data_IF_886917857209
#
_entry.id   IF_886917857209
#
_cell.length_a   1.000
_cell.length_b   1.000
_cell.length_c   1.000
_cell.angle_alpha   90.00
_cell.angle_beta   90.00
_cell.angle_gamma   90.00
#
_symmetry.space_group_name_H-M   'P 1'
#
loop_
_entity.id
_entity.type
_entity.pdbx_description
1 polymer ?
#
# COMPACT_ATOMS: atom_id res chain seq x y z
N UNK A 1 11.13 -12.22 68.22
CA UNK A 1 9.91 -12.23 68.82
C UNK A 1 10.04 -10.11 69.83
N UNK A 2 8.83 -9.71 69.39
CA UNK A 2 8.33 -8.69 70.25
C UNK A 2 9.33 -7.16 70.78
N UNK A 3 8.51 -6.07 70.23
CA UNK A 3 8.58 -4.95 70.64
C UNK A 3 9.71 -3.94 70.35
N UNK A 4 9.04 -2.42 70.71
CA UNK A 4 8.70 -1.78 69.52
C UNK A 4 8.44 -0.24 70.09
N UNK A 5 8.31 0.70 69.56
CA UNK A 5 8.19 2.28 69.63
C UNK A 5 8.99 3.24 69.33
N UNK A 6 9.19 3.94 68.26
CA UNK A 6 8.94 5.44 68.81
C UNK A 6 8.38 6.21 67.93
N UNK A 7 7.12 7.22 68.00
CA UNK A 7 6.82 8.56 67.15
C UNK A 7 7.90 9.67 67.13
N UNK A 8 8.27 10.10 66.46
CA UNK A 8 8.31 12.33 66.87
C UNK A 8 8.10 12.28 65.32
N UNK A 9 6.69 13.20 65.78
CA UNK A 9 6.19 14.28 64.89
C UNK A 9 7.89 15.26 64.83
N UNK A 10 7.96 15.68 63.83
CA UNK A 10 8.68 16.73 63.51
C UNK A 10 7.85 17.87 62.91
N UNK A 11 6.99 18.78 63.31
CA UNK A 11 6.70 20.47 62.53
C UNK A 11 7.74 20.82 62.27
N UNK A 12 8.15 20.83 60.74
CA UNK A 12 8.68 22.07 60.65
C UNK A 12 7.81 23.32 59.80
N UNK A 13 7.53 24.24 60.35
CA UNK A 13 6.48 25.38 59.60
C UNK A 13 7.57 26.30 58.78
N UNK A 14 6.93 26.91 57.88
CA UNK A 14 7.01 28.53 57.36
C UNK A 14 8.48 28.46 56.88
N UNK A 15 8.72 28.75 55.66
CA UNK A 15 9.78 29.51 55.09
C UNK A 15 9.93 29.60 53.11
N UNK A 16 8.93 30.19 52.86
CA UNK A 16 8.20 30.25 50.96
C UNK A 16 7.50 31.46 50.67
N UNK A 17 7.54 32.77 51.51
CA UNK A 17 6.61 34.10 51.47
C UNK A 17 7.75 34.77 50.70
N UNK A 18 8.30 34.65 49.82
CA UNK A 18 9.28 35.60 49.16
C UNK A 18 9.50 35.81 47.83
N UNK A 19 8.99 34.59 47.16
CA UNK A 19 9.39 34.85 45.31
C UNK A 19 8.55 35.13 44.41
N UNK A 20 7.99 35.72 44.20
CA UNK A 20 6.21 36.07 43.97
C UNK A 20 6.21 37.44 42.58
N UNK A 21 7.27 38.43 43.24
CA UNK A 21 7.55 39.76 42.44
C UNK A 21 8.12 39.72 41.36
N UNK A 22 8.85 38.67 40.78
CA UNK A 22 9.53 39.01 39.85
C UNK A 22 9.07 38.43 38.18
N UNK A 23 7.97 38.27 38.27
CA UNK A 23 7.26 37.19 36.49
C UNK A 23 6.79 38.15 36.14
N UNK A 24 6.46 39.66 35.91
CA UNK A 24 5.09 40.47 35.76
C UNK A 24 5.80 40.93 34.02
N UNK A 25 7.05 41.01 33.83
CA UNK A 25 7.66 41.70 32.66
C UNK A 25 7.37 41.42 31.32
N UNK A 26 7.67 39.65 31.30
CA UNK A 26 8.13 39.16 29.92
C UNK A 26 6.72 38.55 29.13
N UNK A 27 5.64 38.68 30.17
CA UNK A 27 4.48 37.72 29.39
C UNK A 27 3.54 38.51 28.08
N UNK A 28 4.12 39.78 28.76
CA UNK A 28 3.31 40.79 27.58
C UNK A 28 4.02 40.71 25.93
N UNK A 29 5.42 40.60 26.28
CA UNK A 29 5.90 40.72 25.09
C UNK A 29 5.90 39.53 24.25
N UNK A 30 6.13 38.20 24.97
CA UNK A 30 5.98 36.76 24.39
C UNK A 30 4.65 36.75 23.17
N UNK A 31 3.31 36.85 24.13
CA UNK A 31 1.99 37.14 23.59
C UNK A 31 2.17 38.10 22.42
N UNK A 32 2.72 39.32 22.19
CA UNK A 32 2.33 40.06 21.36
C UNK A 32 3.57 39.52 19.60
N UNK A 33 4.47 38.49 19.83
CA UNK A 33 5.01 38.04 18.86
C UNK A 33 4.62 37.00 18.44
N UNK A 34 3.61 36.34 19.21
CA UNK A 34 2.66 34.99 18.71
C UNK A 34 1.55 35.53 17.80
N UNK A 35 1.21 36.66 18.23
CA UNK A 35 0.18 37.68 17.16
C UNK A 35 0.70 38.19 15.86
N UNK A 36 2.02 38.28 15.72
CA UNK A 36 2.49 39.04 14.80
C UNK A 36 2.83 37.81 13.80
N UNK A 37 3.33 37.11 14.22
CA UNK A 37 3.81 36.31 13.64
C UNK A 37 2.60 35.59 12.57
N UNK A 38 1.91 34.77 13.50
CA UNK A 38 0.30 34.52 13.09
C UNK A 38 -0.44 35.34 11.82
N UNK A 39 0.00 36.55 11.78
CA UNK A 39 -0.89 37.54 11.19
C UNK A 39 0.07 37.86 9.77
N UNK A 40 1.21 37.80 9.74
CA UNK A 40 2.34 37.05 8.84
C UNK A 40 2.46 36.63 8.05
N UNK A 41 2.01 34.96 8.81
CA UNK A 41 1.51 33.86 8.08
C UNK A 41 0.50 33.35 7.19
N UNK A 42 -0.47 34.12 7.89
CA UNK A 42 -1.63 34.08 7.21
C UNK A 42 -1.79 35.44 5.72
N UNK A 43 -0.98 36.18 6.14
CA UNK A 43 -1.09 36.99 4.89
C UNK A 43 -0.09 36.46 3.71
N UNK A 44 1.07 35.72 3.95
CA UNK A 44 2.10 35.00 3.35
C UNK A 44 1.23 33.83 2.81
N UNK A 45 0.41 33.17 3.06
CA UNK A 45 -0.13 32.14 2.91
C UNK A 45 -1.60 32.49 1.70
N UNK A 46 -1.98 33.70 2.20
CA UNK A 46 -3.13 34.40 0.98
C UNK A 46 -2.21 35.06 -0.10
N UNK A 47 -1.11 34.91 -0.24
CA UNK A 47 -0.62 35.85 -1.02
C UNK A 47 0.26 34.62 -2.03
N UNK A 48 0.80 33.55 -1.86
CA UNK A 48 0.81 32.86 -2.25
C UNK A 48 -0.19 31.79 -3.11
N UNK A 49 -1.47 31.60 -2.18
CA UNK A 49 -2.83 31.04 -3.00
C UNK A 49 -3.47 32.07 -4.13
N UNK A 50 -3.07 33.42 -3.95
CA UNK A 50 -3.38 34.35 -5.21
C UNK A 50 -2.69 34.46 -5.67
N UNK A 51 -1.75 33.78 -6.15
CA UNK A 51 -0.66 34.15 -7.32
C UNK A 51 -0.39 32.77 -7.23
N UNK A 52 -0.67 31.77 -7.17
CA UNK A 52 -0.46 30.39 -7.80
C UNK A 52 -1.72 29.93 -8.39
N UNK A 53 -2.77 30.33 -9.31
CA UNK A 53 -3.63 29.94 -9.89
C UNK A 53 -3.29 28.49 -10.00
N UNK A 54 -3.85 27.41 -8.98
CA UNK A 54 -3.76 26.25 -9.54
C UNK A 54 -4.33 26.02 -10.84
N UNK A 55 -3.76 25.04 -11.96
CA UNK A 55 -4.74 24.71 -13.26
C UNK A 55 -5.40 24.56 -12.81
N UNK A 56 -7.11 25.47 -13.39
CA UNK A 56 -7.83 24.95 -13.44
C UNK A 56 -8.36 23.92 -13.97
N UNK A 57 -8.55 22.93 -13.33
CA UNK A 57 -9.83 21.76 -13.59
C UNK A 57 -10.74 22.24 -14.01
N UNK A 58 -11.11 21.86 -15.55
CA UNK A 58 -11.79 22.11 -16.83
C UNK A 58 -13.30 22.39 -15.63
N UNK A 59 -14.01 23.63 -16.05
CA UNK A 59 -14.72 23.78 -15.56
C UNK A 59 -15.99 24.02 -16.53
N UNK A 60 -15.99 22.89 -18.00
CA UNK A 60 -16.53 22.37 -18.49
C UNK A 60 -17.28 20.55 -18.07
N UNK A 61 -16.46 19.96 -17.55
CA UNK A 61 -17.40 18.89 -16.86
C UNK A 61 -18.22 19.27 -15.65
N UNK A 62 -17.93 19.79 -14.88
CA UNK A 62 -19.31 20.65 -13.61
C UNK A 62 -20.48 21.30 -14.48
N UNK A 63 -20.16 21.85 -15.53
CA UNK A 63 -21.81 22.19 -16.70
C UNK A 63 -22.62 21.29 -17.24
N UNK A 64 -21.34 20.29 -17.56
CA UNK A 64 -22.33 19.68 -18.46
C UNK A 64 -23.18 18.42 -16.93
N UNK A 65 -22.41 17.96 -15.85
CA UNK A 65 -23.11 17.88 -14.67
C UNK A 65 -24.31 18.82 -14.09
N UNK A 66 -24.43 19.83 -14.18
CA UNK A 66 -25.40 20.51 -14.12
C UNK A 66 -26.92 20.68 -15.36
N UNK A 67 -25.99 20.59 -16.40
CA UNK A 67 -27.18 20.40 -17.59
C UNK A 67 -27.88 19.10 -17.38
N UNK A 68 -27.12 17.78 -17.11
CA UNK A 68 -27.55 16.62 -16.50
C UNK A 68 -29.02 16.60 -15.60
N UNK A 69 -28.88 17.71 -14.94
CA UNK A 69 -30.06 17.33 -13.33
C UNK A 69 -31.37 18.04 -13.64
N UNK A 70 -31.64 19.20 -14.43
CA UNK A 70 -32.73 20.04 -14.52
C UNK A 70 -33.68 19.61 -15.45
N UNK A 71 -33.98 18.61 -15.09
CA UNK A 71 -35.50 18.24 -15.59
C UNK A 71 -36.28 17.16 -14.61
N UNK A 72 -36.22 17.41 -13.26
CA UNK A 72 -37.13 17.32 -12.43
C UNK A 72 -37.78 18.69 -11.34
N UNK A 73 -38.86 18.79 -12.05
CA UNK A 73 -39.25 20.44 -11.14
C UNK A 73 -40.38 19.79 -10.12
N UNK A 74 -40.33 20.83 -9.26
CA UNK A 74 -41.16 21.14 -7.95
C UNK A 74 -41.18 22.72 -7.50
N UNK A 75 -41.87 23.51 -7.77
CA UNK A 75 -42.18 24.69 -7.16
C UNK A 75 -42.57 24.86 -5.60
N UNK A 76 -41.61 26.19 -4.75
CA UNK A 76 -41.55 25.94 -3.31
C UNK A 76 -43.06 26.32 -3.02
N UNK A 77 -43.54 26.71 -1.65
CA UNK A 77 -44.32 27.04 -0.94
C UNK A 77 -43.45 27.37 0.16
N UNK A 78 -44.10 28.88 1.04
CA UNK A 78 -43.77 29.75 1.72
C UNK A 78 -43.39 29.57 3.45
N UNK A 79 -42.84 30.25 4.02
CA UNK A 79 -43.19 30.46 5.48
C UNK A 79 -41.92 30.78 6.34
N UNK A 80 -41.46 31.44 7.22
CA UNK A 80 -41.25 31.94 8.25
C UNK A 80 -39.63 31.97 8.79
N UNK A 81 -39.51 33.40 8.90
CA UNK A 81 -37.94 34.16 8.92
C UNK A 81 -37.56 34.08 10.76
N UNK A 82 -36.64 33.55 10.86
CA UNK A 82 -36.28 34.27 11.92
C UNK A 82 -34.43 34.87 12.01
N UNK A 83 -34.60 35.82 12.45
CA UNK A 83 -33.52 36.89 12.44
C UNK A 83 -32.34 36.60 13.81
N UNK A 84 -31.18 36.52 13.74
CA UNK A 84 -29.99 36.42 14.77
C UNK A 84 -29.25 35.48 14.90
N UNK A 85 -28.42 34.89 14.57
CA UNK A 85 -26.88 35.43 15.34
C UNK A 85 -25.54 35.10 14.40
N UNK A 86 -25.83 35.67 12.87
CA UNK A 86 -24.69 36.02 12.66
C UNK A 86 -23.75 36.75 12.71
N UNK A 87 -22.48 35.75 13.32
CA UNK A 87 -21.49 36.52 13.76
C UNK A 87 -19.96 35.83 14.46
N UNK A 88 -20.05 34.88 14.08
CA UNK A 88 -18.97 33.89 14.77
C UNK A 88 -18.81 33.06 13.99
N UNK A 89 -19.39 32.12 12.82
CA UNK A 89 -19.22 30.67 12.97
C UNK A 89 -18.58 30.69 11.24
N UNK A 90 -17.91 31.50 10.55
CA UNK A 90 -17.84 31.49 8.87
C UNK A 90 -16.36 30.95 8.94
N UNK A 91 -15.12 31.24 9.83
CA UNK A 91 -13.92 31.09 9.87
C UNK A 91 -13.35 29.43 10.13
N UNK A 92 -14.27 28.63 11.07
CA UNK A 92 -14.05 27.35 10.48
C UNK A 92 -15.04 25.90 9.76
N UNK A 93 -15.59 26.70 8.93
CA UNK A 93 -16.09 26.34 7.64
C UNK A 93 -14.64 25.96 6.26
N UNK A 94 -14.17 27.56 6.35
CA UNK A 94 -13.11 27.37 5.04
C UNK A 94 -12.31 26.46 5.49
N UNK A 95 -11.30 26.61 6.50
CA UNK A 95 -10.12 25.48 6.97
C UNK A 95 -10.75 24.32 7.62
N UNK A 96 -12.11 23.80 7.56
CA UNK A 96 -12.33 22.50 7.50
C UNK A 96 -12.75 22.32 6.02
N UNK A 97 -13.50 22.89 5.41
CA UNK A 97 -13.06 22.60 3.74
C UNK A 97 -11.52 22.14 3.09
N UNK A 98 -10.83 23.47 3.61
CA UNK A 98 -9.34 23.20 2.84
C UNK A 98 -8.71 22.29 3.75
N UNK A 99 -9.39 21.92 4.71
CA UNK A 99 -8.77 20.79 5.37
C UNK A 99 -8.85 18.98 4.75
N UNK A 100 -10.20 19.24 4.56
CA UNK A 100 -11.02 18.56 3.91
C UNK A 100 -10.73 18.37 2.71
N UNK A 101 -10.14 19.07 1.71
CA UNK A 101 -9.36 18.86 0.50
C UNK A 101 -8.08 18.66 0.51
N UNK A 102 -7.49 18.78 1.58
CA UNK A 102 -5.78 18.59 1.51
C UNK A 102 -5.81 16.99 2.40
N UNK A 103 -7.21 16.51 3.19
CA UNK A 103 -7.50 15.32 3.62
C UNK A 103 -7.37 14.04 2.91
N UNK A 104 -6.87 14.36 1.55
CA UNK A 104 -7.30 13.03 0.60
C UNK A 104 -6.64 12.07 1.16
N UNK A 105 -7.40 11.02 1.52
CA UNK A 105 -6.82 9.12 1.82
C UNK A 105 -6.01 8.88 0.70
N UNK A 106 -4.91 8.85 1.23
CA UNK A 106 -4.04 8.66 0.10
C UNK A 106 -4.07 6.99 -0.12
N UNK A 107 -4.60 6.28 -1.19
CA UNK A 107 -4.66 5.03 -1.56
C UNK A 107 -3.46 4.26 -2.22
N UNK A 108 -2.89 3.27 -1.34
CA UNK A 108 -1.72 2.43 -1.97
C UNK A 108 -1.86 0.93 -2.11
N UNK A 109 -1.38 0.21 -3.23
CA UNK A 109 -1.65 -0.97 -3.86
C UNK A 109 -0.09 -1.32 -3.89
N UNK A 110 -0.29 -2.67 -3.15
CA UNK A 110 1.28 -3.12 -2.91
C UNK A 110 1.14 -4.82 -3.43
N UNK A 111 1.84 -5.03 -4.67
CA UNK A 111 1.89 -6.38 -4.58
C UNK A 111 2.84 -7.19 -3.83
N UNK A 112 2.70 -8.43 -3.28
CA UNK A 112 3.08 -9.05 -2.13
C UNK A 112 4.01 -10.06 -2.44
N UNK A 113 3.71 -10.54 -3.72
CA UNK A 113 4.38 -11.69 -4.49
C UNK A 113 5.88 -11.03 -5.07
N UNK A 114 7.28 -11.44 -4.30
CA UNK A 114 8.18 -11.46 -4.55
C UNK A 114 8.41 -9.96 -4.38
N UNK A 115 7.96 -9.03 -3.93
CA UNK A 115 7.94 -7.80 -3.09
C UNK A 115 8.28 -7.64 -1.82
N UNK A 116 7.48 -8.02 -0.90
CA UNK A 116 6.81 -8.76 0.54
C UNK A 116 7.05 -10.05 0.90
N UNK A 117 6.74 -10.96 0.15
CA UNK A 117 6.56 -12.06 0.27
C UNK A 117 7.21 -13.15 -0.72
N UNK A 118 8.33 -14.20 -0.72
CA UNK A 118 8.55 -14.41 -1.64
C UNK A 118 8.77 -16.01 -1.24
N UNK A 119 8.99 -16.91 -2.19
CA UNK A 119 9.13 -18.56 -1.73
C UNK A 119 10.42 -19.15 -1.87
N UNK A 120 11.10 -19.35 -1.15
CA UNK A 120 12.35 -19.94 -1.05
C UNK A 120 12.33 -21.47 -1.78
N UNK A 121 11.64 -22.22 -1.53
CA UNK A 121 11.39 -23.50 -2.39
C UNK A 121 11.10 -23.33 -3.89
N UNK A 122 12.20 -24.62 -4.54
CA UNK A 122 12.36 -24.68 -5.96
C UNK A 122 11.20 -25.31 -6.34
N UNK A 123 10.57 -26.30 -5.23
CA UNK A 123 9.31 -27.01 -5.73
C UNK A 123 8.26 -25.98 -5.88
N UNK A 124 7.32 -26.04 -7.21
CA UNK A 124 6.24 -25.28 -7.23
C UNK A 124 5.10 -26.49 -6.73
N UNK A 125 4.97 -27.42 -6.30
CA UNK A 125 4.03 -28.34 -5.65
C UNK A 125 4.03 -28.57 -4.07
N UNK A 126 5.11 -27.95 -3.46
CA UNK A 126 5.54 -27.76 -1.31
C UNK A 126 5.60 -25.76 -1.77
N UNK A 127 4.60 -25.32 -1.98
CA UNK A 127 5.45 -23.66 -1.36
C UNK A 127 5.51 -23.22 -0.04
N UNK A 128 6.40 -22.44 0.09
CA UNK A 128 6.64 -22.47 1.84
C UNK A 128 6.98 -21.17 1.97
N UNK A 129 6.25 -20.21 1.68
CA UNK A 129 5.76 -18.64 1.49
C UNK A 129 6.66 -18.15 2.69
N UNK A 130 7.71 -17.36 2.80
CA UNK A 130 8.15 -16.50 3.92
C UNK A 130 8.88 -14.84 3.48
N UNK A 131 8.76 -14.27 4.66
CA UNK A 131 8.86 -12.57 4.50
C UNK A 131 10.14 -12.63 3.76
N UNK A 132 10.20 -11.22 2.95
CA UNK A 132 11.67 -11.06 2.72
C UNK A 132 12.43 -10.31 4.08
N UNK A 133 13.73 -9.92 4.67
CA UNK A 133 14.13 -9.39 5.62
C UNK A 133 13.45 -8.69 5.84
N UNK A 134 13.75 -7.69 4.75
CA UNK A 134 13.46 -5.87 5.00
C UNK A 134 12.07 -5.23 4.74
N UNK A 135 11.46 -6.53 4.09
CA UNK A 135 10.22 -5.96 4.06
C UNK A 135 9.29 -5.75 5.16
N UNK A 136 9.29 -6.29 6.22
CA UNK A 136 8.32 -5.96 7.16
C UNK A 136 8.39 -5.44 7.65
N UNK A 137 9.53 -4.98 8.52
CA UNK A 137 9.53 -3.75 9.35
C UNK A 137 9.48 -2.51 8.47
N UNK A 138 9.80 -2.02 7.08
CA UNK A 138 8.89 -1.40 6.01
C UNK A 138 7.78 -1.14 6.28
N UNK A 139 7.07 -2.68 5.72
CA UNK A 139 5.53 -2.43 6.12
C UNK A 139 4.84 -1.96 7.42
N UNK A 140 5.32 -2.56 8.52
CA UNK A 140 5.08 -1.98 9.59
C UNK A 140 5.18 -0.67 9.67
N UNK A 141 5.97 -0.23 9.44
CA UNK A 141 6.35 1.44 9.78
C UNK A 141 5.56 2.15 8.66
N UNK A 142 5.34 1.74 7.32
CA UNK A 142 4.17 2.34 6.57
C UNK A 142 3.23 2.43 7.38
N UNK A 143 2.24 0.93 7.52
CA UNK A 143 0.91 0.79 8.29
C UNK A 143 1.21 2.02 9.62
N UNK A 144 2.07 1.68 10.25
CA UNK A 144 1.88 2.71 11.86
C UNK A 144 2.04 3.66 12.07
N UNK A 145 3.22 4.60 10.82
CA UNK A 145 3.36 5.51 10.56
C UNK A 145 2.61 6.74 10.03
N UNK A 146 2.19 5.86 9.07
CA UNK A 146 0.90 6.89 7.85
C UNK A 146 -0.01 6.85 8.06
N UNK A 147 -1.00 6.65 9.23
CA UNK A 147 -2.18 6.62 9.54
C UNK A 147 -2.12 8.53 10.01
N UNK A 148 -3.71 9.05 9.89
CA UNK A 148 -4.71 8.25 9.06
C UNK A 148 -4.58 8.90 7.63
N UNK A 149 -3.57 9.19 7.14
CA UNK A 149 -3.46 9.51 5.95
C UNK A 149 -3.57 8.35 4.13
N UNK A 150 -2.91 7.55 4.61
CA UNK A 150 -2.80 6.11 3.73
C UNK A 150 -3.61 5.18 4.24
N UNK A 151 -4.16 4.76 3.22
CA UNK A 151 -4.84 3.71 3.07
C UNK A 151 -4.18 2.19 2.31
N UNK A 152 -3.51 1.58 2.71
CA UNK A 152 -2.78 0.19 2.25
C UNK A 152 -3.35 -0.99 1.76
N UNK A 153 -3.87 -1.21 0.81
CA UNK A 153 -3.91 -2.93 0.01
C UNK A 153 -2.92 -3.28 0.14
N UNK A 154 -3.32 -4.56 0.60
CA UNK A 154 -1.99 -5.58 -0.36
C UNK A 154 -3.23 -6.77 -1.62
N UNK A 155 -1.69 -6.61 -2.34
CA UNK A 155 -2.55 -7.68 -3.07
C UNK A 155 -1.60 -8.76 -3.78
N UNK A 156 -2.10 -10.13 -3.58
CA UNK A 156 -1.16 -11.04 -4.40
C UNK A 156 -1.97 -12.09 -4.96
N UNK A 157 -0.94 -12.65 -6.18
CA UNK A 157 -1.72 -13.68 -6.51
C UNK A 157 -1.16 -15.18 -6.33
N UNK A 158 -2.40 -15.76 -6.15
CA UNK A 158 -1.81 -17.57 -5.28
C UNK A 158 -2.71 -18.36 -6.31
N UNK A 159 -2.17 -19.79 -6.56
CA UNK A 159 -2.12 -20.71 -7.62
C UNK A 159 -3.39 -21.94 -6.76
N UNK A 160 -3.35 -21.82 -5.57
CA UNK A 160 -4.20 -22.91 -4.56
C UNK A 160 -4.71 -21.90 -3.17
N UNK A 161 -5.56 -22.79 -2.72
CA UNK A 161 -6.22 -21.96 -1.66
C UNK A 161 -5.32 -22.62 -0.40
N UNK A 162 -4.30 -23.73 -0.39
CA UNK A 162 -3.06 -23.91 0.43
C UNK A 162 -1.91 -22.63 0.13
N UNK A 163 -2.10 -22.04 -0.24
CA UNK A 163 -0.77 -21.32 -0.86
C UNK A 163 -1.82 -19.90 -0.32
N UNK A 164 -2.98 -19.66 -0.35
CA UNK A 164 -3.50 -18.36 0.20
C UNK A 164 -4.00 -18.46 1.76
N UNK A 165 -3.92 -19.64 2.37
CA UNK A 165 -4.33 -19.75 3.60
C UNK A 165 -3.05 -19.84 4.35
N UNK A 166 -1.81 -20.36 3.91
CA UNK A 166 0.02 -20.07 4.29
C UNK A 166 -0.28 -18.85 4.23
N UNK A 167 -0.33 -17.86 3.31
CA UNK A 167 -0.23 -15.99 3.11
C UNK A 167 -0.87 -15.89 4.82
N UNK A 168 -1.82 -15.80 4.37
CA UNK A 168 -3.18 -15.41 5.83
C UNK A 168 -2.69 -16.09 7.21
N UNK A 169 -1.94 -17.06 7.44
CA UNK A 169 -1.49 -17.21 8.72
C UNK A 169 -0.52 -16.90 8.95
N UNK A 170 0.57 -16.77 7.30
CA UNK A 170 2.42 -15.85 7.74
C UNK A 170 1.64 -14.25 7.79
N UNK A 171 0.96 -14.10 7.47
CA UNK A 171 0.31 -12.43 8.17
C UNK A 171 0.02 -12.11 9.43
N UNK A 172 -1.15 -12.96 9.76
CA UNK A 172 -1.47 -13.70 10.93
C UNK A 172 -0.36 -13.47 12.24
N UNK A 173 0.73 -14.01 12.05
CA UNK A 173 1.77 -14.39 12.62
C UNK A 173 2.28 -12.81 13.30
N UNK A 174 2.49 -11.93 12.21
CA UNK A 174 2.87 -10.65 12.29
C UNK A 174 1.62 -9.15 13.47
N UNK A 175 2.67 -8.24 13.44
CA UNK A 175 1.81 -7.23 14.48
C UNK A 175 1.39 -6.84 13.07
N UNK A 176 1.17 -7.16 12.22
CA UNK A 176 0.23 -5.82 11.01
C UNK A 176 -0.73 -5.04 11.18
N UNK A 177 -1.92 -6.63 11.85
CA UNK A 177 -3.22 -6.36 11.80
C UNK A 177 -3.73 -5.31 13.23
N UNK A 178 -2.57 -5.50 13.99
CA UNK A 178 -2.36 -4.84 15.38
C UNK A 178 -2.34 -3.48 15.05
N UNK A 179 -0.76 -3.21 14.46
CA UNK A 179 -0.52 -1.97 13.78
C UNK A 179 -1.68 -1.29 12.82
N UNK A 180 -2.23 -1.75 12.52
CA UNK A 180 -3.85 -1.56 12.20
C UNK A 180 -3.76 -1.49 10.39
N UNK A 181 -3.49 -2.63 9.53
CA UNK A 181 -3.46 -3.01 8.78
C UNK A 181 -5.17 -4.42 8.74
N UNK A 182 -5.81 -3.67 7.70
CA UNK A 182 -7.19 -3.99 7.72
C UNK A 182 -7.26 -5.25 6.93
N UNK A 183 -7.76 -6.36 7.74
CA UNK A 183 -7.58 -7.92 7.07
C UNK A 183 -8.35 -7.85 5.84
N UNK A 184 -9.38 -7.15 5.49
CA UNK A 184 -10.20 -6.89 4.55
C UNK A 184 -9.67 -6.10 2.64
N UNK A 185 -8.43 -5.49 3.39
CA UNK A 185 -7.47 -4.62 2.35
C UNK A 185 -6.50 -6.10 1.79
N UNK A 186 -6.13 -7.07 2.60
CA UNK A 186 -5.35 -8.32 1.88
C UNK A 186 -6.37 -8.83 0.95
N UNK A 187 -6.31 -8.75 -0.36
CA UNK A 187 -7.08 -9.67 -1.56
C UNK A 187 -6.10 -10.60 -2.17
N UNK A 188 -6.79 -11.42 -2.99
CA UNK A 188 -6.05 -12.25 -3.19
C UNK A 188 -6.34 -12.54 -4.58
N UNK A 189 -5.75 -13.38 -5.91
CA UNK A 189 -6.19 -13.63 -7.26
C UNK A 189 -5.98 -14.57 -7.90
N UNK A 190 -6.57 -15.56 -8.60
CA UNK A 190 -6.00 -16.39 -9.25
C UNK A 190 -5.21 -16.17 -10.64
N UNK A 191 -4.66 -14.73 -11.04
CA UNK A 191 -4.59 -14.60 -12.11
C UNK A 191 -3.70 -13.17 -11.95
N UNK A 192 -2.27 -13.08 -13.13
CA UNK A 192 -1.80 -11.72 -12.85
C UNK A 192 -2.98 -10.45 -13.47
N UNK A 193 -3.52 -10.93 -14.37
CA UNK A 193 -4.82 -10.12 -15.36
C UNK A 193 -5.85 -9.76 -14.22
N UNK A 194 -6.17 -10.56 -13.31
CA UNK A 194 -6.93 -10.46 -12.22
C UNK A 194 -6.49 -9.30 -11.45
N UNK A 195 -5.43 -9.47 -11.11
CA UNK A 195 -4.75 -8.72 -10.02
C UNK A 195 -4.28 -6.97 -10.66
N UNK A 196 -4.41 -6.52 -11.96
CA UNK A 196 -4.36 -6.00 -12.56
C UNK A 196 -5.93 -5.39 -12.78
N UNK A 197 -6.55 -6.08 -12.45
CA UNK A 197 -7.80 -5.50 -13.09
C UNK A 197 -8.42 -4.98 -11.27
N UNK A 198 -8.12 -5.46 -10.25
CA UNK A 198 -8.45 -5.63 -9.02
C UNK A 198 -7.83 -3.97 -9.16
N UNK A 199 -6.91 -3.46 -9.09
CA UNK A 199 -6.10 -2.52 -9.01
C UNK A 199 -6.28 -1.52 -10.07
N UNK A 200 -7.19 -1.52 -10.98
CA UNK A 200 -7.72 -0.58 -11.76
C UNK A 200 -9.08 -0.25 -10.88
N UNK A 201 -9.57 -1.44 -10.31
CA UNK A 201 -11.39 -0.52 -9.35
C UNK A 201 -10.53 -0.03 -8.32
N UNK A 202 -9.50 -0.08 -7.55
CA UNK A 202 -8.95 0.11 -6.37
C UNK A 202 -8.67 1.70 -6.55
N UNK A 203 -8.42 2.32 -7.68
CA UNK A 203 -7.89 3.45 -8.51
C UNK A 203 -7.17 3.66 -7.38
N UNK A 204 -5.65 2.95 -7.10
CA UNK A 204 -4.48 3.36 -6.00
C UNK A 204 -3.96 4.94 -6.82
N UNK A 205 -3.58 5.48 -5.75
CA UNK A 205 -2.24 6.85 -5.91
C UNK A 205 -1.11 6.26 -6.41
N UNK A 206 -0.62 5.18 -6.24
CA UNK A 206 0.39 4.50 -5.86
C UNK A 206 0.27 3.35 -5.66
N UNK A 207 0.64 2.71 -7.12
CA UNK A 207 1.22 0.70 -7.00
C UNK A 207 2.61 0.66 -6.77
N UNK A 208 2.45 -0.77 -6.26
CA UNK A 208 4.09 -0.98 -6.23
C UNK A 208 3.76 -2.99 -7.03
N UNK A 209 4.77 -3.14 -7.91
CA UNK A 209 5.25 -4.35 -7.85
C UNK A 209 6.36 -4.23 -8.59
N UNK A 210 6.49 -5.52 -9.14
CA UNK A 210 7.83 -6.24 -9.59
C UNK A 210 7.59 -6.91 -11.29
N UNK A 211 6.43 -7.22 -11.26
CA UNK A 211 6.04 -7.57 -12.88
C UNK A 211 5.65 -6.70 -13.37
N UNK A 212 6.33 -7.14 -15.03
CA UNK A 212 6.32 -6.08 -16.03
C UNK A 212 5.43 -5.69 -16.79
N UNK A 213 4.65 -6.94 -16.92
CA UNK A 213 3.39 -7.05 -17.67
C UNK A 213 2.25 -6.24 -16.84
N UNK A 214 2.05 -6.92 -16.08
CA UNK A 214 1.47 -5.97 -14.80
C UNK A 214 1.50 -3.97 -14.88
N UNK A 215 2.50 -3.68 -14.81
CA UNK A 215 2.91 -2.72 -14.63
C UNK A 215 2.64 -1.30 -15.76
N UNK A 216 2.64 -2.22 -16.99
CA UNK A 216 2.76 -1.39 -18.66
C UNK A 216 1.32 -1.20 -18.90
N UNK A 217 0.50 -2.43 -18.49
CA UNK A 217 -1.08 -2.75 -18.38
C UNK A 217 -1.49 -1.04 -17.39
N UNK A 218 -1.19 -1.06 -16.11
CA UNK A 218 -1.16 0.03 -15.53
C UNK A 218 -0.81 1.16 -15.25
N UNK A 219 -0.18 1.74 -15.63
CA UNK A 219 0.64 2.58 -16.05
C UNK A 219 -0.40 3.95 -16.54
N UNK A 220 -1.41 3.38 -18.01
CA UNK A 220 -2.05 4.89 -17.91
C UNK A 220 -3.25 5.33 -16.91
N UNK A 221 -3.67 3.99 -15.93
CA UNK A 221 -4.29 4.32 -15.23
C UNK A 221 -3.95 4.35 -13.54
N UNK A 222 -3.06 4.63 -13.28
CA UNK A 222 -2.81 4.36 -11.91
C UNK A 222 -1.85 5.53 -11.94
N UNK A 223 -1.62 6.91 -11.08
CA UNK A 223 -1.00 7.97 -11.22
C UNK A 223 0.02 8.06 -10.81
N UNK A 224 0.67 6.97 -10.61
CA UNK A 224 2.44 6.62 -9.89
C UNK A 224 2.72 5.11 -9.84
N UNK A 225 3.00 4.30 -10.66
CA UNK A 225 3.45 3.07 -10.88
C UNK A 225 5.38 3.03 -10.28
N UNK A 226 5.48 1.95 -9.84
CA UNK A 226 6.67 2.04 -8.61
C UNK A 226 6.89 0.62 -8.93
N UNK A 227 7.98 0.46 -10.05
CA UNK A 227 8.71 -0.84 -10.18
C UNK A 227 9.71 -1.17 -8.93
N UNK A 228 9.33 -2.47 -8.35
CA UNK A 228 10.52 -3.09 -7.90
C UNK A 228 11.62 -4.63 -8.56
N UNK A 229 13.10 -3.86 -8.90
CA UNK A 229 13.63 -5.00 -9.48
C UNK A 229 14.70 -5.40 -8.33
N UNK A 230 15.00 -7.19 -8.64
CA UNK A 230 16.22 -7.20 -7.54
C UNK A 230 17.38 -6.58 -8.30
N UNK A 231 18.13 -6.03 -7.38
CA UNK A 231 19.83 -6.31 -7.79
C UNK A 231 19.96 -7.66 -7.88
N UNK A 232 20.52 -7.77 -9.33
CA UNK A 232 21.54 -9.29 -8.55
C UNK A 232 23.03 -8.52 -8.63
N UNK A 233 23.75 -8.97 -7.57
CA UNK A 233 24.94 -8.76 -7.65
C UNK A 233 25.50 -8.90 -9.01
N UNK A 234 26.34 -7.72 -9.67
CA UNK A 234 26.99 -7.48 -11.06
C UNK A 234 28.48 -8.29 -10.02
N UNK A 235 28.38 -8.99 -9.22
CA UNK A 235 29.84 -9.03 -8.79
C UNK A 235 30.80 -10.85 -9.16
N UNK A 236 30.24 -11.50 -9.89
CA UNK A 236 31.11 -12.61 -9.71
C UNK A 236 31.62 -12.69 -11.48
N UNK A 237 32.61 -12.32 -11.90
CA UNK A 237 33.13 -12.44 -13.26
C UNK A 237 32.87 -14.16 -13.49
N UNK A 238 31.93 -14.20 -14.63
CA UNK A 238 31.79 -15.54 -15.41
C UNK A 238 32.93 -16.05 -15.79
N UNK A 239 33.46 -17.30 -15.03
CA UNK A 239 34.47 -17.66 -15.37
C UNK A 239 34.34 -17.39 -17.20
N UNK A 240 35.29 -16.94 -18.00
CA UNK A 240 35.65 -16.74 -19.45
C UNK A 240 35.99 -18.27 -19.35
N UNK A 241 35.48 -18.50 -20.79
CA UNK A 241 35.76 -19.68 -21.28
C UNK A 241 36.66 -19.95 -22.47
N UNK A 242 38.41 -20.07 -21.59
CA UNK A 242 39.47 -20.26 -21.40
C UNK A 242 40.18 -21.60 -21.35
N UNK A 243 39.79 -22.07 -22.73
CA UNK A 243 40.71 -23.36 -23.21
C UNK A 243 40.19 -24.26 -22.68
N UNK A 244 40.07 -25.53 -23.68
CA UNK A 244 40.76 -27.27 -23.04
C UNK A 244 41.98 -27.13 -22.57
N UNK A 245 41.79 -28.06 -21.37
CA UNK A 245 43.51 -28.10 -21.36
C UNK A 245 44.02 -29.59 -21.96
N UNK A 246 45.21 -28.51 -22.83
CA UNK A 246 46.08 -29.69 -23.37
C UNK A 246 46.35 -30.22 -22.49
N UNK A 247 45.81 -31.85 -22.60
CA UNK A 247 46.45 -33.01 -21.83
C UNK A 247 47.97 -33.70 -22.63
N UNK A 248 49.34 -33.53 -21.62
CA UNK A 248 50.55 -33.85 -22.42
C UNK A 248 51.33 -34.88 -21.35
N UNK A 249 50.56 -35.76 -21.85
CA UNK A 249 51.44 -37.31 -21.20
C UNK A 249 51.51 -37.37 -19.96
N UNK A 250 51.24 -38.32 -19.28
CA UNK A 250 51.82 -39.77 -19.01
C UNK A 250 52.23 -39.74 -17.45
N UNK A 251 51.56 -40.35 -16.69
CA UNK A 251 51.78 -41.61 -15.76
C UNK A 251 50.52 -42.69 -15.52
N UNK A 252 50.56 -43.51 -16.20
CA UNK A 252 49.87 -44.92 -15.54
C UNK A 252 50.14 -45.47 -13.87
N UNK A 253 48.88 -45.45 -13.21
CA UNK A 253 48.96 -46.57 -12.16
C UNK A 253 47.23 -47.19 -12.13
N UNK A 254 47.29 -48.06 -11.77
CA UNK A 254 46.23 -49.24 -11.86
C UNK A 254 45.19 -49.66 -10.93
N UNK A 255 44.37 -49.59 -11.02
CA UNK A 255 43.06 -50.51 -10.64
C UNK A 255 42.98 -51.13 -9.39
N UNK A 256 41.31 -50.44 -8.56
CA UNK A 256 40.89 -51.37 -7.82
C UNK A 256 39.94 -51.26 -7.78
N UNK A 257 38.97 -52.42 -7.91
CA UNK A 257 37.53 -52.70 -8.22
C UNK A 257 37.24 -52.93 -6.90
N UNK A 258 35.92 -52.52 -6.56
CA UNK A 258 34.47 -53.61 -5.99
C UNK A 258 33.24 -52.79 -6.13
N UNK A 259 32.34 -53.88 -5.69
CA UNK A 259 31.32 -53.43 -5.87
C UNK A 259 30.07 -52.99 -6.86
N UNK A 260 29.60 -53.80 -7.38
CA UNK A 260 28.00 -54.18 -7.79
C UNK A 260 26.88 -53.85 -7.03
N UNK A 261 26.10 -52.79 -7.02
CA UNK A 261 24.66 -52.53 -6.26
C UNK A 261 23.65 -52.74 -7.18
N UNK A 262 22.76 -53.22 -6.07
CA UNK A 262 21.66 -54.01 -7.29
C UNK A 262 20.57 -52.82 -7.61
N UNK A 263 20.01 -52.94 -9.05
CA UNK A 263 18.89 -52.23 -9.63
C UNK A 263 17.70 -52.66 -8.76
N UNK A 264 17.03 -51.42 -8.34
CA UNK A 264 15.80 -51.29 -7.82
C UNK A 264 14.31 -51.69 -9.11
N UNK A 265 13.84 -52.45 -8.85
CA UNK A 265 12.74 -53.37 -9.44
C UNK A 265 11.52 -51.85 -10.45
N UNK A 266 11.48 -52.34 -11.36
CA UNK A 266 10.46 -51.30 -12.42
C UNK A 266 9.34 -51.60 -12.06
N UNK A 267 8.40 -50.79 -11.04
CA UNK A 267 6.85 -51.53 -10.91
C UNK A 267 6.20 -50.46 -11.52
N UNK A 268 5.55 -51.10 -12.78
CA UNK A 268 4.45 -50.39 -13.63
C UNK A 268 3.26 -49.97 -12.77
N UNK A 269 2.92 -48.96 -13.37
CA UNK A 269 1.79 -48.21 -12.66
C UNK A 269 0.79 -48.69 -13.04
N UNK A 270 -0.74 -49.60 -12.41
CA UNK A 270 -2.06 -49.97 -12.80
C UNK A 270 -2.50 -48.99 -13.61
N UNK A 271 -2.88 -49.47 -14.86
CA UNK A 271 -3.84 -48.56 -15.88
C UNK A 271 -4.69 -47.36 -15.21
N UNK A 272 -5.17 -46.34 -16.42
CA UNK A 272 -6.16 -45.07 -15.60
C UNK A 272 -7.39 -46.12 -15.82
N UNK A 273 -8.55 -45.76 -15.08
CA UNK A 273 -10.10 -46.07 -15.58
C UNK A 273 -10.46 -45.31 -16.98
N UNK A 274 -11.32 -45.82 -17.44
CA UNK A 274 -12.04 -45.48 -18.80
C UNK A 274 -12.57 -43.96 -18.73
N UNK A 275 -12.55 -42.81 -19.22
CA UNK A 275 -12.52 -41.73 -19.60
C UNK A 275 -14.23 -41.89 -19.68
N UNK A 276 -15.44 -41.32 -19.29
CA UNK A 276 -16.77 -40.91 -19.50
C UNK A 276 -16.81 -39.57 -20.63
N UNK A 277 -17.45 -39.94 -21.85
CA UNK A 277 -17.56 -39.74 -22.70
C UNK A 277 -18.45 -38.32 -22.68
N UNK A 278 -17.88 -37.04 -23.34
CA UNK A 278 -18.54 -35.74 -23.03
C UNK A 278 -19.71 -35.75 -23.33
N UNK A 279 -20.58 -35.20 -22.30
CA UNK A 279 -21.88 -34.97 -22.56
C UNK A 279 -21.62 -33.76 -23.55
N UNK A 280 -22.69 -33.31 -24.30
CA UNK A 280 -23.09 -32.49 -25.43
C UNK A 280 -23.64 -31.21 -24.86
N UNK A 281 -22.37 -30.13 -24.88
CA UNK A 281 -23.00 -28.76 -24.26
C UNK A 281 -24.13 -28.09 -25.09
N UNK A 282 -25.40 -27.51 -24.15
CA UNK A 282 -26.05 -27.29 -24.96
C UNK A 282 -25.51 -25.39 -25.57
N UNK A 283 -25.93 -25.27 -26.08
CA UNK A 283 -25.39 -23.58 -27.17
C UNK A 283 -26.15 -22.92 -25.83
N UNK A 284 -24.97 -22.19 -25.76
CA UNK A 284 -25.37 -20.45 -25.09
C UNK A 284 -25.72 -19.75 -26.03
N UNK A 285 -26.94 -18.79 -26.18
CA UNK A 285 -27.04 -17.95 -26.70
C UNK A 285 -25.68 -16.38 -27.26
N UNK A 286 -25.56 -16.55 -28.31
CA UNK A 286 -24.42 -15.57 -29.06
C UNK A 286 -25.57 -14.06 -28.65
N UNK A 287 -24.51 -12.88 -27.55
CA UNK A 287 -24.85 -11.40 -27.79
C UNK A 287 -23.90 -10.84 -28.67
N UNK A 288 -24.80 -9.67 -29.27
CA UNK A 288 -24.22 -8.72 -30.16
C UNK A 288 -22.82 -8.21 -29.93
N UNK A 289 -21.48 -7.87 -30.36
CA UNK A 289 -20.87 -6.93 -30.05
C UNK A 289 -21.05 -5.25 -29.98
N UNK A 290 -20.71 -4.50 -28.81
CA UNK A 290 -20.68 -3.19 -29.49
C UNK A 290 -19.68 -2.37 -30.06
N UNK A 291 -20.16 -1.62 -30.88
CA UNK A 291 -19.56 -1.02 -32.10
C UNK A 291 -18.05 0.04 -31.50
N UNK A 292 -17.25 -0.08 -32.76
CA UNK A 292 -15.81 0.11 -32.38
C UNK A 292 -16.01 1.83 -32.91
N UNK A 293 -16.42 2.89 -32.19
CA UNK A 293 -15.87 3.77 -32.41
C UNK A 293 -14.49 4.20 -32.30
N UNK A 294 -14.18 4.79 -33.79
CA UNK A 294 -12.74 5.10 -33.81
C UNK A 294 -12.61 6.70 -33.53
N UNK A 295 -11.90 6.64 -32.79
CA UNK A 295 -11.58 8.28 -32.59
C UNK A 295 -9.62 8.64 -32.39
N UNK A 296 -9.57 9.36 -33.84
CA UNK A 296 -8.18 9.46 -34.15
C UNK A 296 -7.72 10.32 -33.13
N UNK A 297 -6.35 9.86 -32.49
CA UNK A 297 -5.13 10.54 -32.70
C UNK A 297 -5.19 11.94 -31.77
N UNK A 298 -4.07 11.84 -30.91
CA UNK A 298 -3.23 12.93 -30.57
C UNK A 298 -1.82 12.37 -30.06
N UNK A 299 -0.68 12.63 -30.74
CA UNK A 299 0.68 12.49 -30.72
C UNK A 299 1.35 13.67 -29.09
N UNK A 300 1.91 12.92 -28.37
CA UNK A 300 3.02 13.47 -27.64
C UNK A 300 3.72 12.48 -26.55
N UNK A 301 4.94 12.64 -26.34
CA UNK A 301 5.85 12.47 -25.29
C UNK A 301 5.41 11.72 -24.09
#
# INVERSE_FOLDING_TARGET
>A
MSSPRARRHLTTRTLSSHLSSLRTGWGATAAAAVAIASIVGTTAYYYYLNHHKLPKLDEEEEEERRRAGEQGGGEPAAGGGQQRTEGRRLSNSVVAKAKALWSGTYVITISMKNVIVWNPSPDPTTPNHAFRESALPYLQHLVSHSKPRFQIHLITVVSSDEEEAQIRSLLASTSLYADGLDERRVLYCATEEGKAHLVRHIEPHVHVDENDDVIERLAPFVKRVVRVRRSVPSGCPSPAMGRPPTIVNGAAVPAARTATAPTPRNESPPAPPPIPSPRPLHALPTFPAPLLVSVLGVHCI
#
